data_IF_899970165916
#
_entry.id   IF_899970165916
#
_cell.length_a   1.000
_cell.length_b   1.000
_cell.length_c   1.000
_cell.angle_alpha   90.00
_cell.angle_beta   90.00
_cell.angle_gamma   90.00
#
_symmetry.space_group_name_H-M   'P 1'
#
loop_
_entity.id
_entity.type
_entity.pdbx_description
1 polymer ?
2 non-polymer ?
3 water ?
#
# COMPACT_ATOMS: atom_id res chain seq x y z
N UNK A 12 -21.09 -21.72 13.50
CA UNK A 12 -19.61 -21.69 13.70
C UNK A 12 -19.07 -20.24 13.70
N UNK A 13 -18.72 -19.69 14.90
CA UNK A 13 -18.38 -18.26 15.05
C UNK A 13 -17.01 -17.89 14.48
N UNK A 14 -16.90 -16.68 13.94
CA UNK A 14 -15.72 -16.25 13.19
C UNK A 14 -15.36 -14.80 13.52
N UNK A 15 -14.05 -14.46 13.49
CA UNK A 15 -13.61 -13.07 13.60
C UNK A 15 -13.91 -12.27 12.32
N UNK A 16 -14.20 -13.02 11.25
CA UNK A 16 -14.37 -12.48 9.90
C UNK A 16 -15.83 -12.37 9.45
N UNK A 17 -16.08 -11.52 8.45
CA UNK A 17 -17.33 -11.50 7.68
C UNK A 17 -16.97 -11.41 6.20
N UNK A 18 -17.39 -12.39 5.40
CA UNK A 18 -17.28 -12.29 3.92
C UNK A 18 -18.37 -11.37 3.33
N UNK A 19 -18.08 -10.73 2.18
CA UNK A 19 -19.09 -10.00 1.40
C UNK A 19 -18.87 -10.27 -0.08
N UNK A 20 -19.89 -10.04 -0.89
CA UNK A 20 -19.68 -9.84 -2.32
C UNK A 20 -20.04 -8.39 -2.67
N UNK A 21 -19.78 -7.99 -3.91
CA UNK A 21 -19.92 -6.59 -4.32
C UNK A 21 -21.37 -6.12 -4.15
N UNK A 22 -22.31 -7.02 -4.45
CA UNK A 22 -23.72 -6.76 -4.22
C UNK A 22 -23.96 -6.31 -2.77
N UNK A 23 -23.61 -7.17 -1.81
CA UNK A 23 -23.77 -6.88 -0.36
C UNK A 23 -23.01 -5.63 0.09
N UNK A 24 -21.71 -5.57 -0.22
CA UNK A 24 -20.85 -4.46 0.14
C UNK A 24 -21.29 -3.07 -0.41
N UNK A 25 -21.74 -3.04 -1.67
CA UNK A 25 -22.07 -1.77 -2.36
C UNK A 25 -23.24 -1.12 -1.65
N UNK A 26 -24.18 -1.97 -1.21
CA UNK A 26 -25.31 -1.58 -0.34
C UNK A 26 -24.89 -0.70 0.85
N UNK A 27 -23.72 -1.00 1.44
CA UNK A 27 -23.23 -0.30 2.64
C UNK A 27 -22.72 1.13 2.39
N UNK A 28 -22.92 1.62 1.16
CA UNK A 28 -22.38 2.90 0.74
C UNK A 28 -23.02 4.10 1.44
N UNK A 29 -24.32 3.94 1.79
CA UNK A 29 -25.23 5.00 2.27
C UNK A 29 -25.15 6.27 1.43
N UNK A 30 -25.20 7.43 2.10
CA UNK A 30 -25.25 8.70 1.38
C UNK A 30 -23.88 9.31 1.07
N UNK A 31 -22.88 8.46 0.91
CA UNK A 31 -21.50 8.94 0.75
C UNK A 31 -21.38 9.58 -0.63
N UNK A 32 -21.09 10.90 -0.66
CA UNK A 32 -20.88 11.63 -1.91
C UNK A 32 -19.74 11.00 -2.72
N UNK A 33 -19.77 11.16 -4.03
CA UNK A 33 -18.60 10.83 -4.83
C UNK A 33 -17.89 12.12 -5.22
N UNK A 34 -16.81 12.47 -4.51
CA UNK A 34 -16.08 13.71 -4.81
C UNK A 34 -14.86 13.53 -5.75
N UNK A 35 -14.87 12.49 -6.58
CA UNK A 35 -13.75 12.20 -7.50
C UNK A 35 -14.16 12.14 -9.01
N UNK A 36 -13.62 13.05 -9.82
CA UNK A 36 -13.94 13.10 -11.27
C UNK A 36 -13.11 12.08 -12.06
N UNK A 37 -13.64 11.59 -13.18
CA UNK A 37 -12.89 10.64 -14.03
C UNK A 37 -11.49 11.09 -14.47
N UNK A 38 -11.32 12.38 -14.75
CA UNK A 38 -9.98 12.91 -15.03
C UNK A 38 -9.05 12.53 -13.90
N UNK A 39 -9.50 12.80 -12.68
CA UNK A 39 -8.69 12.57 -11.48
C UNK A 39 -8.43 11.11 -11.19
N UNK A 40 -9.42 10.25 -11.40
CA UNK A 40 -9.25 8.81 -11.19
C UNK A 40 -8.05 8.26 -11.94
N UNK A 41 -8.08 8.38 -13.27
CA UNK A 41 -7.01 7.85 -14.13
C UNK A 41 -5.62 8.44 -13.81
N UNK A 42 -5.59 9.67 -13.32
CA UNK A 42 -4.34 10.27 -12.87
C UNK A 42 -3.80 9.61 -11.62
N UNK A 43 -4.44 8.52 -11.18
CA UNK A 43 -4.01 7.75 -10.02
C UNK A 43 -3.89 6.27 -10.39
N UNK A 44 -4.58 5.90 -11.47
CA UNK A 44 -4.53 4.58 -12.07
C UNK A 44 -3.07 4.21 -12.43
N UNK A 45 -2.72 2.94 -12.29
CA UNK A 45 -1.39 2.54 -12.69
C UNK A 45 -1.53 1.77 -13.97
N UNK A 46 -0.48 1.78 -14.78
CA UNK A 46 -0.38 0.97 -15.99
C UNK A 46 -0.98 -0.42 -15.82
N UNK A 47 -2.05 -0.71 -16.54
CA UNK A 47 -2.67 -2.04 -16.51
C UNK A 47 -3.93 -2.13 -15.66
N UNK A 48 -4.08 -1.22 -14.70
CA UNK A 48 -5.23 -1.20 -13.80
C UNK A 48 -6.56 -0.91 -14.53
N UNK A 49 -7.64 -1.61 -14.15
CA UNK A 49 -8.97 -1.43 -14.77
C UNK A 49 -9.98 -0.63 -13.91
N UNK A 50 -9.53 -0.02 -12.83
CA UNK A 50 -10.44 0.63 -11.87
C UNK A 50 -11.18 1.80 -12.54
N UNK A 51 -12.52 1.73 -12.53
CA UNK A 51 -13.39 2.83 -13.02
C UNK A 51 -14.22 3.42 -11.89
N UNK A 52 -14.91 4.54 -12.19
CA UNK A 52 -15.80 5.20 -11.23
C UNK A 52 -16.86 4.28 -10.63
N UNK A 53 -17.30 3.27 -11.38
CA UNK A 53 -18.27 2.33 -10.83
C UNK A 53 -17.68 1.52 -9.67
N UNK A 54 -16.35 1.43 -9.61
CA UNK A 54 -15.70 0.64 -8.56
C UNK A 54 -15.37 1.48 -7.33
N UNK A 55 -14.90 2.70 -7.55
CA UNK A 55 -14.84 3.68 -6.50
C UNK A 55 -16.16 3.74 -5.71
N UNK A 56 -17.29 3.87 -6.43
CA UNK A 56 -18.61 3.98 -5.80
C UNK A 56 -19.01 2.74 -5.05
N UNK A 57 -18.93 1.59 -5.72
CA UNK A 57 -19.40 0.33 -5.17
C UNK A 57 -18.44 -0.37 -4.17
N UNK A 58 -17.21 0.13 -4.02
CA UNK A 58 -16.20 -0.54 -3.17
C UNK A 58 -15.38 0.40 -2.27
N UNK A 59 -14.83 1.45 -2.85
CA UNK A 59 -13.98 2.37 -2.10
C UNK A 59 -14.77 3.34 -1.22
N UNK A 60 -16.04 3.55 -1.56
CA UNK A 60 -16.87 4.51 -0.82
C UNK A 60 -17.41 3.90 0.47
N UNK A 61 -17.95 2.66 0.39
CA UNK A 61 -18.20 1.98 1.65
C UNK A 61 -16.93 2.00 2.51
N UNK A 62 -15.81 1.52 1.96
CA UNK A 62 -14.54 1.52 2.66
C UNK A 62 -14.24 2.86 3.31
N UNK A 63 -14.46 3.95 2.57
CA UNK A 63 -14.18 5.27 3.10
C UNK A 63 -15.12 5.61 4.27
N UNK A 64 -16.37 5.13 4.17
CA UNK A 64 -17.34 5.38 5.22
C UNK A 64 -16.88 4.66 6.47
N UNK A 65 -16.58 3.36 6.32
CA UNK A 65 -16.04 2.55 7.40
C UNK A 65 -14.87 3.23 8.09
N UNK A 66 -13.89 3.63 7.29
CA UNK A 66 -12.75 4.30 7.86
C UNK A 66 -13.17 5.54 8.64
N UNK A 67 -14.06 6.38 8.09
CA UNK A 67 -14.37 7.63 8.82
C UNK A 67 -15.18 7.44 10.09
N UNK A 68 -16.00 6.39 10.14
CA UNK A 68 -16.63 6.01 11.41
C UNK A 68 -15.55 5.68 12.48
N UNK A 69 -14.59 4.86 12.10
CA UNK A 69 -13.61 4.37 13.05
C UNK A 69 -12.59 5.39 13.51
N UNK A 70 -12.31 6.39 12.69
CA UNK A 70 -11.37 7.45 13.09
C UNK A 70 -11.84 8.15 14.36
N UNK A 71 -13.12 8.51 14.37
CA UNK A 71 -13.75 9.14 15.54
C UNK A 71 -13.61 8.26 16.82
N UNK A 72 -14.05 7.00 16.72
CA UNK A 72 -14.07 6.06 17.84
C UNK A 72 -12.68 5.64 18.31
N UNK A 73 -11.74 5.52 17.38
CA UNK A 73 -10.38 5.13 17.71
C UNK A 73 -9.67 6.20 18.54
N UNK A 74 -10.05 7.46 18.37
CA UNK A 74 -9.40 8.50 19.14
C UNK A 74 -9.93 8.63 20.57
N UNK A 75 -11.20 8.33 20.78
CA UNK A 75 -11.77 8.20 22.14
C UNK A 75 -10.91 7.30 23.02
N UNK A 76 -10.38 6.25 22.42
CA UNK A 76 -9.52 5.29 23.08
C UNK A 76 -8.21 5.91 23.58
N UNK A 77 -7.61 6.78 22.78
CA UNK A 77 -6.43 7.51 23.21
C UNK A 77 -6.79 8.59 24.22
N UNK A 78 -8.04 9.06 24.15
CA UNK A 78 -8.58 9.99 25.14
C UNK A 78 -8.54 9.36 26.52
N UNK A 79 -9.12 8.16 26.60
CA UNK A 79 -9.18 7.36 27.83
C UNK A 79 -7.82 7.22 28.50
N UNK A 80 -6.81 6.84 27.73
CA UNK A 80 -5.44 6.77 28.26
C UNK A 80 -4.90 8.12 28.76
N UNK A 81 -5.16 9.19 28.01
CA UNK A 81 -4.70 10.53 28.41
C UNK A 81 -5.47 11.07 29.64
N UNK A 82 -6.75 10.70 29.75
CA UNK A 82 -7.56 11.05 30.94
C UNK A 82 -7.07 10.31 32.19
N UNK A 83 -6.80 9.01 32.06
CA UNK A 83 -6.11 8.23 33.08
C UNK A 83 -4.84 8.95 33.49
N UNK A 84 -3.97 9.20 32.52
CA UNK A 84 -2.69 9.85 32.77
C UNK A 84 -2.80 11.25 33.38
N UNK A 85 -4.03 11.76 33.51
CA UNK A 85 -4.31 13.13 33.98
C UNK A 85 -3.71 14.23 33.11
N UNK A 86 -4.03 14.20 31.81
CA UNK A 86 -3.43 15.10 30.82
C UNK A 86 -4.26 16.38 30.55
N UNK A 87 -3.60 17.47 30.07
CA UNK A 87 -4.14 18.82 29.86
C UNK A 87 -5.68 18.93 29.75
N UNK A 93 -6.09 18.72 17.53
CA UNK A 93 -4.97 17.97 16.94
C UNK A 93 -4.67 16.64 17.71
N UNK A 94 -5.30 15.53 17.27
CA UNK A 94 -5.28 14.29 18.04
C UNK A 94 -4.17 13.33 17.60
N UNK A 95 -4.30 12.07 17.98
CA UNK A 95 -3.34 11.04 17.60
C UNK A 95 -3.70 10.58 16.18
N UNK A 96 -2.79 10.79 15.19
CA UNK A 96 -3.02 10.45 13.80
C UNK A 96 -3.46 9.00 13.63
N UNK A 97 -4.47 8.78 12.79
CA UNK A 97 -4.98 7.46 12.47
C UNK A 97 -4.03 6.86 11.42
N UNK A 98 -3.65 5.60 11.56
CA UNK A 98 -2.61 5.07 10.67
C UNK A 98 -3.12 3.88 9.87
N UNK A 99 -3.13 4.02 8.55
CA UNK A 99 -3.61 2.93 7.69
C UNK A 99 -2.46 2.28 6.97
N UNK A 100 -2.51 0.95 6.91
CA UNK A 100 -1.50 0.17 6.21
C UNK A 100 -2.14 -0.56 5.03
N UNK A 101 -1.44 -0.52 3.90
CA UNK A 101 -1.91 -1.14 2.68
C UNK A 101 -0.76 -2.05 2.26
N UNK A 102 -1.06 -3.33 2.09
CA UNK A 102 -0.07 -4.35 1.82
C UNK A 102 -0.53 -5.15 0.64
N UNK A 103 0.37 -5.94 0.07
CA UNK A 103 0.05 -6.82 -1.04
C UNK A 103 1.26 -7.02 -1.92
N UNK A 104 1.20 -8.01 -2.81
CA UNK A 104 2.27 -8.25 -3.75
C UNK A 104 2.52 -7.10 -4.70
N UNK A 105 3.70 -7.11 -5.30
CA UNK A 105 4.04 -6.23 -6.41
C UNK A 105 2.98 -6.50 -7.47
N UNK A 106 2.60 -5.49 -8.26
CA UNK A 106 1.75 -5.74 -9.44
C UNK A 106 0.28 -6.09 -9.13
N UNK A 107 -0.11 -6.11 -7.86
CA UNK A 107 -1.50 -6.39 -7.55
C UNK A 107 -2.32 -5.10 -7.62
N UNK A 108 -1.65 -3.94 -7.59
CA UNK A 108 -2.35 -2.69 -7.73
C UNK A 108 -2.71 -2.02 -6.43
N UNK A 109 -2.03 -2.43 -5.36
CA UNK A 109 -2.21 -1.82 -4.05
C UNK A 109 -1.78 -0.35 -4.08
N UNK A 110 -0.73 -0.06 -4.88
CA UNK A 110 -0.26 1.31 -5.05
C UNK A 110 -1.35 2.24 -5.46
N UNK A 111 -2.22 1.76 -6.36
CA UNK A 111 -3.35 2.51 -6.85
C UNK A 111 -4.39 2.67 -5.74
N UNK A 112 -4.83 1.53 -5.19
CA UNK A 112 -5.74 1.52 -4.03
C UNK A 112 -5.35 2.55 -2.98
N UNK A 113 -4.07 2.60 -2.65
CA UNK A 113 -3.57 3.50 -1.65
C UNK A 113 -3.80 4.93 -2.10
N UNK A 114 -3.49 5.22 -3.35
CA UNK A 114 -3.61 6.58 -3.88
C UNK A 114 -5.06 7.00 -4.00
N UNK A 115 -5.92 6.06 -4.38
CA UNK A 115 -7.35 6.31 -4.45
C UNK A 115 -7.88 6.61 -3.04
N UNK A 116 -7.59 5.68 -2.12
CA UNK A 116 -7.97 5.82 -0.72
C UNK A 116 -7.59 7.19 -0.17
N UNK A 117 -6.40 7.66 -0.53
CA UNK A 117 -5.94 8.92 -0.02
C UNK A 117 -6.78 10.06 -0.56
N UNK A 118 -7.24 9.96 -1.80
CA UNK A 118 -7.98 11.06 -2.39
C UNK A 118 -9.39 11.06 -1.83
N UNK A 119 -9.97 9.86 -1.64
CA UNK A 119 -11.32 9.75 -1.11
C UNK A 119 -11.42 10.30 0.31
N UNK A 120 -10.45 9.94 1.16
CA UNK A 120 -10.40 10.41 2.55
C UNK A 120 -10.14 11.91 2.71
N UNK A 121 -9.32 12.48 1.84
CA UNK A 121 -8.93 13.88 2.00
C UNK A 121 -10.08 14.80 1.67
N UNK A 122 -11.05 14.27 0.92
CA UNK A 122 -12.24 15.03 0.52
C UNK A 122 -13.44 14.72 1.42
N UNK A 123 -13.19 14.59 2.70
CA UNK A 123 -14.26 14.50 3.66
C UNK A 123 -14.52 15.94 4.04
N UNK A 124 -15.79 16.31 4.25
CA UNK A 124 -16.19 17.71 4.33
C UNK A 124 -15.49 18.48 5.46
N UNK A 125 -15.07 17.76 6.50
CA UNK A 125 -14.27 18.39 7.57
C UNK A 125 -12.80 18.64 7.14
N UNK A 126 -12.45 18.19 5.93
CA UNK A 126 -11.13 18.41 5.28
C UNK A 126 -9.85 18.03 6.05
N UNK A 127 -9.64 16.72 6.27
CA UNK A 127 -8.45 16.33 7.01
C UNK A 127 -7.22 16.25 6.12
N UNK A 128 -6.05 16.52 6.70
CA UNK A 128 -4.79 16.24 6.06
C UNK A 128 -4.49 14.73 6.06
N UNK A 129 -4.32 14.18 4.85
CA UNK A 129 -4.08 12.74 4.64
C UNK A 129 -2.80 12.53 3.84
N UNK A 130 -1.68 12.28 4.52
CA UNK A 130 -0.41 11.92 3.91
C UNK A 130 -0.39 10.44 3.48
N UNK A 131 0.38 10.15 2.44
CA UNK A 131 0.63 8.77 1.95
C UNK A 131 2.13 8.53 1.74
N UNK A 132 2.64 7.48 2.38
CA UNK A 132 4.06 7.13 2.26
C UNK A 132 4.18 5.66 1.83
N UNK A 133 4.95 5.42 0.78
CA UNK A 133 5.19 4.08 0.31
C UNK A 133 6.44 3.69 1.04
N UNK A 134 6.67 2.38 1.24
CA UNK A 134 7.84 1.98 2.01
C UNK A 134 9.10 1.96 1.17
N UNK A 135 8.98 2.17 -0.14
CA UNK A 135 10.20 1.95 -0.91
C UNK A 135 11.31 2.94 -0.59
N UNK A 136 10.95 4.10 -0.04
CA UNK A 136 11.94 5.06 0.43
C UNK A 136 12.77 4.53 1.57
N UNK A 137 12.32 3.45 2.19
CA UNK A 137 13.11 2.83 3.25
C UNK A 137 13.94 1.65 2.81
N UNK A 138 14.10 1.42 1.51
CA UNK A 138 15.05 0.40 1.09
C UNK A 138 16.46 0.88 1.36
N UNK A 139 17.35 -0.05 1.65
CA UNK A 139 18.76 0.29 1.75
C UNK A 139 19.23 0.71 0.35
N UNK A 140 20.15 1.70 0.27
CA UNK A 140 20.68 2.09 -1.05
C UNK A 140 21.39 0.91 -1.68
N UNK A 141 21.59 0.93 -2.99
CA UNK A 141 22.16 -0.24 -3.67
C UNK A 141 23.51 -0.69 -3.14
N UNK A 142 24.38 0.28 -2.84
CA UNK A 142 25.72 0.00 -2.38
C UNK A 142 25.68 -0.70 -1.03
N UNK A 143 24.70 -0.33 -0.21
CA UNK A 143 24.49 -0.97 1.08
C UNK A 143 23.95 -2.39 0.88
N UNK A 144 23.13 -2.55 -0.16
CA UNK A 144 22.55 -3.83 -0.50
C UNK A 144 23.65 -4.71 -1.05
N UNK A 145 24.42 -4.20 -2.00
CA UNK A 145 25.58 -4.95 -2.49
C UNK A 145 26.45 -5.47 -1.33
N UNK A 146 26.79 -4.60 -0.38
CA UNK A 146 27.53 -4.99 0.83
C UNK A 146 26.94 -6.19 1.52
N UNK A 147 25.63 -6.17 1.78
CA UNK A 147 24.98 -7.23 2.56
C UNK A 147 24.67 -8.45 1.70
N UNK A 148 25.06 -8.37 0.43
CA UNK A 148 24.68 -9.35 -0.58
C UNK A 148 23.18 -9.53 -0.79
N UNK A 149 22.48 -8.43 -1.06
CA UNK A 149 21.02 -8.45 -1.10
C UNK A 149 20.32 -7.99 -2.38
N UNK A 150 21.06 -7.54 -3.40
CA UNK A 150 20.46 -7.11 -4.67
C UNK A 150 19.43 -8.11 -5.23
N UNK A 151 19.84 -9.36 -5.26
CA UNK A 151 19.00 -10.44 -5.68
C UNK A 151 17.79 -10.66 -4.74
N UNK A 152 17.63 -9.84 -3.70
CA UNK A 152 16.47 -9.94 -2.76
C UNK A 152 15.82 -8.56 -2.43
N UNK A 153 16.06 -7.57 -3.29
CA UNK A 153 15.34 -6.30 -3.20
C UNK A 153 13.83 -6.54 -3.02
N UNK A 154 13.24 -5.94 -2.01
CA UNK A 154 11.81 -6.09 -1.76
C UNK A 154 11.51 -7.08 -0.65
N UNK A 155 12.48 -7.93 -0.33
CA UNK A 155 12.34 -8.80 0.85
C UNK A 155 12.45 -7.97 2.13
N UNK A 156 12.02 -8.51 3.29
CA UNK A 156 12.01 -7.67 4.50
C UNK A 156 13.38 -7.17 4.94
N UNK A 157 14.43 -7.97 4.75
CA UNK A 157 15.80 -7.59 5.14
C UNK A 157 16.43 -6.52 4.24
N UNK A 158 15.84 -6.27 3.07
CA UNK A 158 16.33 -5.17 2.23
C UNK A 158 15.75 -3.82 2.65
N UNK A 159 14.95 -3.78 3.71
CA UNK A 159 14.50 -2.52 4.26
C UNK A 159 15.21 -2.19 5.56
N UNK A 160 15.41 -0.91 5.81
CA UNK A 160 15.80 -0.42 7.11
C UNK A 160 14.56 -0.34 7.96
N UNK A 161 14.17 -1.47 8.54
CA UNK A 161 12.95 -1.52 9.34
C UNK A 161 13.03 -0.72 10.64
N UNK A 162 14.24 -0.56 11.20
CA UNK A 162 14.38 0.31 12.37
C UNK A 162 14.06 1.77 11.99
N UNK A 163 14.65 2.25 10.89
CA UNK A 163 14.39 3.62 10.42
C UNK A 163 12.92 3.81 10.20
N UNK A 164 12.32 2.85 9.49
CA UNK A 164 10.89 2.87 9.20
C UNK A 164 10.01 2.90 10.46
N UNK A 165 10.31 2.06 11.44
CA UNK A 165 9.57 2.06 12.70
C UNK A 165 9.74 3.40 13.45
N UNK A 166 10.96 3.93 13.52
CA UNK A 166 11.16 5.20 14.21
C UNK A 166 10.20 6.23 13.63
N UNK A 167 10.21 6.37 12.30
CA UNK A 167 9.34 7.27 11.54
C UNK A 167 7.86 7.21 11.90
N UNK A 168 7.24 6.06 11.67
CA UNK A 168 5.81 5.92 11.97
C UNK A 168 5.54 6.22 13.45
N UNK A 169 6.47 5.83 14.31
CA UNK A 169 6.29 6.04 15.73
C UNK A 169 6.30 7.54 15.93
N UNK A 170 7.37 8.17 15.49
CA UNK A 170 7.48 9.61 15.56
C UNK A 170 6.20 10.36 15.11
N UNK A 171 5.59 9.92 14.02
CA UNK A 171 4.37 10.59 13.54
C UNK A 171 3.23 10.37 14.51
N UNK A 172 3.09 9.13 14.97
CA UNK A 172 1.97 8.82 15.83
C UNK A 172 2.12 9.44 17.22
N UNK A 173 3.38 9.60 17.68
CA UNK A 173 3.73 10.26 18.93
C UNK A 173 3.14 11.65 19.00
N UNK A 174 2.66 12.15 17.85
CA UNK A 174 2.14 13.51 17.71
C UNK A 174 3.21 14.54 17.38
N UNK A 175 4.38 14.10 16.92
CA UNK A 175 5.49 15.01 16.67
C UNK A 175 5.20 15.97 15.51
N UNK A 176 5.90 17.10 15.50
CA UNK A 176 5.60 18.20 14.57
C UNK A 176 5.95 17.89 13.14
N UNK A 177 7.04 17.15 12.95
CA UNK A 177 7.40 16.66 11.63
C UNK A 177 8.28 15.42 11.67
N UNK A 178 8.23 14.65 10.59
CA UNK A 178 9.15 13.54 10.37
C UNK A 178 9.56 13.45 8.90
N UNK A 179 10.80 13.01 8.66
CA UNK A 179 11.32 12.91 7.29
C UNK A 179 11.48 11.44 6.87
N UNK A 180 11.20 11.13 5.60
CA UNK A 180 11.49 9.80 5.06
C UNK A 180 12.44 9.93 3.88
N UNK A 181 13.25 8.89 3.60
CA UNK A 181 14.05 9.05 2.38
C UNK A 181 13.20 8.74 1.15
N UNK A 182 13.77 8.94 -0.03
CA UNK A 182 12.98 8.87 -1.28
C UNK A 182 13.69 7.99 -2.31
N UNK A 183 12.97 6.97 -2.78
CA UNK A 183 13.43 6.04 -3.82
C UNK A 183 13.07 6.53 -5.23
N UNK A 184 13.95 6.31 -6.19
CA UNK A 184 13.67 6.63 -7.60
C UNK A 184 13.53 5.32 -8.37
N UNK A 185 12.33 5.06 -8.88
CA UNK A 185 12.13 3.82 -9.64
C UNK A 185 12.87 3.91 -10.96
N UNK A 186 12.98 5.13 -11.49
CA UNK A 186 13.78 5.36 -12.67
C UNK A 186 15.19 4.82 -12.48
N UNK A 187 15.89 5.31 -11.47
CA UNK A 187 17.29 4.93 -11.23
C UNK A 187 17.50 3.65 -10.41
N UNK A 188 16.41 3.02 -9.98
CA UNK A 188 16.46 1.80 -9.18
C UNK A 188 17.28 2.01 -7.90
N UNK A 189 17.21 3.20 -7.33
CA UNK A 189 17.99 3.48 -6.15
C UNK A 189 17.41 4.61 -5.32
N UNK A 190 17.92 4.72 -4.09
CA UNK A 190 17.56 5.79 -3.17
C UNK A 190 18.20 7.09 -3.68
N UNK A 191 17.44 8.19 -3.69
CA UNK A 191 17.93 9.47 -4.19
C UNK A 191 18.72 10.22 -3.11
N UNK A 192 20.04 10.41 -3.30
CA UNK A 192 20.82 11.13 -2.27
C UNK A 192 20.22 12.50 -1.91
N UNK A 193 20.02 12.77 -0.62
CA UNK A 193 19.64 14.08 -0.14
C UNK A 193 18.15 14.36 -0.18
N UNK A 194 17.42 13.59 -0.98
CA UNK A 194 15.96 13.76 -1.10
C UNK A 194 15.23 13.34 0.17
N UNK A 195 14.17 14.05 0.52
CA UNK A 195 13.46 13.72 1.75
C UNK A 195 11.98 14.07 1.61
N UNK A 196 11.13 13.28 2.25
CA UNK A 196 9.70 13.52 2.20
C UNK A 196 9.28 13.95 3.59
N UNK A 197 8.81 15.19 3.74
CA UNK A 197 8.49 15.71 5.06
C UNK A 197 7.03 15.51 5.34
N UNK A 198 6.73 14.92 6.50
CA UNK A 198 5.35 14.68 6.92
C UNK A 198 5.04 15.51 8.16
N UNK A 199 4.29 16.58 7.98
CA UNK A 199 4.02 17.53 9.06
C UNK A 199 2.67 17.20 9.71
N UNK A 200 2.69 16.33 10.72
CA UNK A 200 1.53 15.98 11.56
C UNK A 200 0.18 15.86 10.85
N UNK A 201 -0.05 14.79 10.07
CA UNK A 201 -1.37 14.67 9.43
C UNK A 201 -2.43 14.18 10.39
N UNK A 202 -3.67 14.05 9.92
CA UNK A 202 -4.75 13.42 10.66
C UNK A 202 -4.76 11.93 10.38
N UNK A 203 -4.41 11.58 9.14
CA UNK A 203 -4.35 10.19 8.72
C UNK A 203 -3.05 10.00 7.96
N UNK A 204 -2.44 8.84 8.16
CA UNK A 204 -1.27 8.45 7.40
C UNK A 204 -1.50 7.06 6.82
N UNK A 205 -1.46 6.99 5.49
CA UNK A 205 -1.51 5.70 4.82
C UNK A 205 -0.08 5.28 4.50
N UNK A 206 0.27 4.07 4.94
CA UNK A 206 1.57 3.52 4.66
C UNK A 206 1.46 2.29 3.79
N UNK A 207 2.08 2.34 2.62
CA UNK A 207 1.93 1.28 1.66
C UNK A 207 3.25 0.58 1.41
N UNK A 208 3.20 -0.74 1.42
CA UNK A 208 4.38 -1.55 1.19
C UNK A 208 4.04 -3.03 1.14
N UNK A 209 5.08 -3.85 1.09
CA UNK A 209 4.98 -5.29 0.87
C UNK A 209 4.71 -6.12 2.16
N UNK A 210 5.64 -6.10 3.13
CA UNK A 210 5.50 -6.94 4.34
C UNK A 210 5.11 -6.10 5.56
N UNK A 211 4.58 -4.92 5.28
CA UNK A 211 4.25 -3.96 6.29
C UNK A 211 3.28 -4.51 7.38
N UNK A 212 2.54 -5.56 7.03
CA UNK A 212 1.62 -6.19 7.97
C UNK A 212 2.30 -7.24 8.83
N UNK A 213 3.61 -7.37 8.70
CA UNK A 213 4.32 -8.48 9.30
C UNK A 213 4.48 -8.28 10.80
N UNK A 214 4.69 -9.39 11.47
CA UNK A 214 4.83 -9.42 12.92
C UNK A 214 6.16 -10.05 13.40
N UNK A 215 6.70 -9.55 14.51
CA UNK A 215 8.04 -9.97 14.94
C UNK A 215 8.29 -10.30 16.41
N UNK A 216 9.58 -10.47 16.78
CA UNK A 216 9.94 -10.53 18.19
C UNK A 216 9.60 -9.18 18.85
N UNK A 217 10.19 -8.09 18.36
CA UNK A 217 9.90 -6.76 18.90
C UNK A 217 8.64 -6.13 18.30
N UNK A 218 8.40 -4.88 18.70
CA UNK A 218 7.28 -4.12 18.18
C UNK A 218 7.60 -3.59 16.77
N UNK A 219 6.60 -3.60 15.88
CA UNK A 219 6.77 -3.26 14.46
C UNK A 219 5.63 -2.37 13.96
N UNK A 220 5.78 -1.72 12.82
CA UNK A 220 4.72 -0.81 12.34
C UNK A 220 3.29 -1.39 12.35
N UNK A 221 3.16 -2.67 11.98
CA UNK A 221 1.85 -3.32 11.99
C UNK A 221 1.11 -3.06 13.29
N UNK A 222 1.87 -3.03 14.39
CA UNK A 222 1.35 -2.73 15.74
C UNK A 222 0.78 -1.32 15.87
N UNK A 223 1.31 -0.38 15.08
CA UNK A 223 0.87 1.00 15.12
C UNK A 223 -0.38 1.29 14.25
N UNK A 224 -0.74 0.34 13.37
CA UNK A 224 -1.86 0.53 12.45
C UNK A 224 -3.19 0.58 13.14
N UNK A 225 -3.94 1.65 12.91
CA UNK A 225 -5.30 1.72 13.38
C UNK A 225 -6.25 0.96 12.45
N UNK A 226 -5.91 0.89 11.17
CA UNK A 226 -6.69 0.16 10.16
C UNK A 226 -5.72 -0.42 9.14
N UNK A 227 -6.05 -1.58 8.58
CA UNK A 227 -5.21 -2.14 7.54
C UNK A 227 -5.97 -2.87 6.44
N UNK A 228 -5.36 -2.83 5.27
CA UNK A 228 -5.98 -3.18 4.01
C UNK A 228 -5.02 -4.07 3.28
N UNK A 229 -5.52 -5.21 2.79
CA UNK A 229 -4.70 -6.16 2.04
C UNK A 229 -5.34 -6.46 0.69
N UNK A 230 -4.60 -6.25 -0.39
CA UNK A 230 -5.16 -6.39 -1.74
C UNK A 230 -4.75 -7.73 -2.32
N UNK A 231 -5.73 -8.58 -2.59
CA UNK A 231 -5.46 -10.00 -2.89
C UNK A 231 -5.82 -10.44 -4.32
N UNK A 232 -5.21 -11.54 -4.78
CA UNK A 232 -5.55 -12.16 -6.06
C UNK A 232 -4.86 -13.51 -6.23
N UNK A 233 -5.37 -14.38 -7.10
CA UNK A 233 -4.71 -15.65 -7.38
C UNK A 233 -3.30 -15.34 -7.82
N UNK A 234 -2.38 -16.21 -7.41
CA UNK A 234 -0.97 -16.00 -7.70
C UNK A 234 -0.68 -16.07 -9.20
N UNK A 235 -1.43 -16.88 -9.93
CA UNK A 235 -1.28 -17.02 -11.38
C UNK A 235 -1.66 -15.71 -12.05
N UNK A 236 -2.70 -15.07 -11.55
CA UNK A 236 -3.18 -13.83 -12.13
C UNK A 236 -2.22 -12.65 -11.90
N UNK A 237 -1.58 -12.61 -10.73
CA UNK A 237 -0.61 -11.56 -10.46
C UNK A 237 0.64 -11.74 -11.32
N UNK A 238 1.02 -12.98 -11.58
CA UNK A 238 2.11 -13.23 -12.49
C UNK A 238 1.78 -12.62 -13.87
N UNK A 239 0.55 -12.84 -14.29
CA UNK A 239 0.05 -12.40 -15.58
C UNK A 239 0.16 -10.86 -15.66
N UNK A 240 -0.33 -10.18 -14.63
CA UNK A 240 -0.33 -8.71 -14.61
C UNK A 240 1.08 -8.12 -14.55
N UNK A 241 1.92 -8.75 -13.73
CA UNK A 241 3.33 -8.43 -13.66
C UNK A 241 4.02 -8.52 -15.04
N UNK A 242 3.92 -9.68 -15.68
CA UNK A 242 4.51 -9.87 -17.02
C UNK A 242 3.97 -8.85 -18.05
N UNK A 243 2.66 -8.61 -18.06
CA UNK A 243 2.11 -7.65 -19.02
C UNK A 243 2.67 -6.29 -18.79
N UNK A 244 2.74 -5.91 -17.51
CA UNK A 244 3.14 -4.58 -17.15
C UNK A 244 4.62 -4.43 -17.50
N UNK A 245 5.38 -5.51 -17.26
CA UNK A 245 6.75 -5.52 -17.65
C UNK A 245 6.86 -5.22 -19.14
N UNK A 246 6.14 -5.97 -19.96
CA UNK A 246 6.18 -5.74 -21.42
C UNK A 246 5.81 -4.31 -21.80
N UNK A 247 4.77 -3.78 -21.14
CA UNK A 247 4.27 -2.44 -21.40
C UNK A 247 5.29 -1.40 -21.00
N UNK A 248 6.10 -1.73 -20.01
CA UNK A 248 7.03 -0.76 -19.46
C UNK A 248 8.19 -0.43 -20.43
N UNK A 249 8.36 -1.26 -21.47
CA UNK A 249 9.34 -1.03 -22.57
C UNK A 249 9.15 0.27 -23.34
N UNK A 250 7.90 0.76 -23.39
CA UNK A 250 7.58 1.99 -24.14
C UNK A 250 7.13 3.08 -23.17
N UNK A 251 7.43 2.84 -21.89
CA UNK A 251 7.09 3.72 -20.78
C UNK A 251 8.41 4.01 -20.06
N UNK A 252 8.55 3.43 -18.88
CA UNK A 252 9.61 3.75 -17.95
C UNK A 252 10.98 3.38 -18.52
N UNK A 253 11.07 2.20 -19.15
CA UNK A 253 12.33 1.70 -19.72
C UNK A 253 12.75 2.50 -20.97
N UNK A 254 11.79 3.20 -21.59
CA UNK A 254 12.05 3.96 -22.83
C UNK A 254 12.99 5.15 -22.59
N UNK A 255 12.91 5.72 -21.39
CA UNK A 255 13.79 6.82 -20.98
C UNK A 255 15.24 6.31 -20.98
N UNK A 256 16.14 6.96 -21.73
CA UNK A 256 17.52 6.42 -21.76
C UNK A 256 18.30 6.49 -20.42
N UNK A 257 17.69 7.10 -19.40
CA UNK A 257 18.30 7.26 -18.09
C UNK A 257 17.84 6.18 -17.15
N UNK A 258 16.90 5.36 -17.61
CA UNK A 258 16.41 4.26 -16.81
C UNK A 258 17.53 3.27 -16.53
N UNK A 259 17.71 2.90 -15.26
CA UNK A 259 18.61 1.82 -14.90
C UNK A 259 18.34 0.56 -15.71
N UNK A 260 17.12 0.46 -16.28
CA UNK A 260 16.66 -0.71 -17.02
C UNK A 260 16.43 -0.47 -18.50
N UNK A 261 17.01 0.60 -19.03
CA UNK A 261 16.85 0.89 -20.46
C UNK A 261 17.17 -0.28 -21.40
N UNK A 262 18.05 -1.19 -20.99
CA UNK A 262 18.47 -2.28 -21.87
C UNK A 262 17.24 -3.15 -22.22
N UNK A 263 16.24 -3.16 -21.34
CA UNK A 263 15.02 -3.96 -21.55
C UNK A 263 14.13 -3.41 -22.70
N UNK A 264 14.28 -2.13 -23.02
CA UNK A 264 13.41 -1.53 -24.04
C UNK A 264 13.48 -2.24 -25.42
N UNK A 265 14.66 -2.74 -25.79
CA UNK A 265 14.84 -3.44 -27.06
C UNK A 265 14.57 -4.94 -27.02
N UNK A 266 14.13 -5.48 -25.89
CA UNK A 266 13.76 -6.90 -25.82
C UNK A 266 12.52 -7.11 -26.67
N UNK A 267 12.45 -8.24 -27.36
CA UNK A 267 11.23 -8.64 -28.08
C UNK A 267 10.24 -9.19 -27.07
N UNK A 268 9.00 -9.41 -27.50
CA UNK A 268 7.96 -9.93 -26.62
C UNK A 268 8.38 -11.20 -25.88
N UNK A 269 9.06 -12.10 -26.57
CA UNK A 269 9.38 -13.39 -25.97
C UNK A 269 10.61 -13.34 -25.06
N UNK A 270 11.63 -12.54 -25.40
CA UNK A 270 12.75 -12.32 -24.47
C UNK A 270 12.24 -11.62 -23.20
N UNK A 271 11.45 -10.55 -23.42
CA UNK A 271 10.78 -9.80 -22.37
C UNK A 271 9.95 -10.71 -21.47
N UNK A 272 9.16 -11.61 -22.06
CA UNK A 272 8.42 -12.60 -21.25
C UNK A 272 9.35 -13.53 -20.50
N UNK A 273 10.49 -13.88 -21.09
CA UNK A 273 11.48 -14.73 -20.40
C UNK A 273 12.07 -14.00 -19.20
N UNK A 274 12.58 -12.80 -19.43
CA UNK A 274 13.16 -11.97 -18.35
C UNK A 274 12.18 -11.73 -17.21
N UNK A 275 10.96 -11.29 -17.56
CA UNK A 275 9.89 -10.98 -16.61
C UNK A 275 9.55 -12.19 -15.74
N UNK A 276 9.45 -13.35 -16.39
CA UNK A 276 9.10 -14.62 -15.75
C UNK A 276 10.18 -15.04 -14.76
N UNK A 277 11.44 -14.85 -15.18
CA UNK A 277 12.61 -15.16 -14.36
C UNK A 277 12.69 -14.30 -13.08
N UNK A 278 12.59 -12.97 -13.22
CA UNK A 278 12.52 -12.08 -12.06
C UNK A 278 11.39 -12.53 -11.14
N UNK A 279 10.21 -12.79 -11.73
CA UNK A 279 9.05 -13.23 -10.96
C UNK A 279 9.32 -14.54 -10.21
N UNK A 280 9.95 -15.49 -10.89
CA UNK A 280 10.18 -16.82 -10.31
C UNK A 280 11.13 -16.78 -9.09
N UNK A 281 12.20 -15.98 -9.25
CA UNK A 281 13.33 -15.99 -8.30
C UNK A 281 13.22 -14.93 -7.20
N UNK A 282 12.53 -13.81 -7.45
CA UNK A 282 12.44 -12.74 -6.45
C UNK A 282 11.03 -12.49 -5.96
N UNK A 283 10.13 -12.16 -6.87
CA UNK A 283 8.79 -11.69 -6.48
C UNK A 283 7.79 -12.76 -6.01
N UNK A 284 7.85 -13.94 -6.60
CA UNK A 284 6.92 -15.00 -6.22
C UNK A 284 7.25 -15.50 -4.80
N UNK A 285 8.55 -15.84 -4.54
CA UNK A 285 8.92 -16.39 -3.23
C UNK A 285 8.63 -15.41 -2.09
N UNK A 286 8.96 -14.13 -2.29
CA UNK A 286 8.65 -13.10 -1.29
C UNK A 286 7.17 -13.11 -0.98
N UNK A 287 6.35 -13.11 -2.03
CA UNK A 287 4.92 -13.21 -1.87
C UNK A 287 4.55 -14.44 -1.02
N UNK A 288 5.04 -15.61 -1.43
CA UNK A 288 4.62 -16.86 -0.80
C UNK A 288 5.16 -17.01 0.62
N UNK A 289 6.44 -16.70 0.82
CA UNK A 289 7.07 -16.94 2.12
C UNK A 289 6.75 -15.88 3.15
N UNK A 290 6.49 -14.66 2.69
CA UNK A 290 6.38 -13.52 3.58
C UNK A 290 5.05 -12.81 3.48
N UNK A 291 4.73 -12.28 2.30
CA UNK A 291 3.52 -11.43 2.17
C UNK A 291 2.22 -12.18 2.48
N UNK A 292 2.03 -13.31 1.82
CA UNK A 292 0.77 -14.05 1.87
C UNK A 292 0.44 -14.55 3.29
N UNK A 293 1.47 -15.07 4.00
CA UNK A 293 1.30 -15.37 5.42
C UNK A 293 0.72 -14.23 6.25
N UNK A 294 0.85 -12.97 5.80
CA UNK A 294 0.32 -11.85 6.61
C UNK A 294 -1.13 -11.49 6.35
N UNK A 295 -1.75 -12.12 5.36
CA UNK A 295 -3.14 -11.79 5.01
C UNK A 295 -4.14 -11.86 6.19
N UNK A 296 -4.03 -12.92 7.05
CA UNK A 296 -4.99 -13.10 8.13
C UNK A 296 -5.17 -11.93 9.09
N UNK A 297 -4.15 -11.08 9.25
CA UNK A 297 -4.21 -9.94 10.21
C UNK A 297 -4.97 -8.72 9.70
N UNK A 298 -5.16 -8.60 8.37
CA UNK A 298 -5.70 -7.38 7.74
C UNK A 298 -7.18 -7.06 8.05
N UNK A 299 -7.46 -5.80 8.41
CA UNK A 299 -8.83 -5.44 8.78
C UNK A 299 -9.75 -5.78 7.63
N UNK A 300 -9.34 -5.40 6.42
CA UNK A 300 -10.09 -5.72 5.21
C UNK A 300 -9.19 -6.30 4.11
N UNK A 301 -9.64 -7.39 3.50
CA UNK A 301 -9.03 -7.93 2.27
C UNK A 301 -9.90 -7.57 1.06
N UNK A 302 -9.30 -6.91 0.07
CA UNK A 302 -9.91 -6.67 -1.24
C UNK A 302 -9.51 -7.81 -2.20
N UNK A 303 -10.46 -8.66 -2.57
CA UNK A 303 -10.16 -9.80 -3.43
C UNK A 303 -10.48 -9.51 -4.92
N UNK A 304 -9.44 -9.34 -5.74
CA UNK A 304 -9.57 -9.07 -7.20
C UNK A 304 -9.62 -10.33 -8.08
N UNK A 305 -10.40 -10.26 -9.16
CA UNK A 305 -10.55 -11.34 -10.15
C UNK A 305 -9.62 -11.15 -11.33
N UNK A 306 -9.39 -12.22 -12.08
CA UNK A 306 -8.51 -12.16 -13.26
C UNK A 306 -8.68 -10.92 -14.13
N UNK A 307 -9.90 -10.41 -14.27
CA UNK A 307 -10.15 -9.20 -15.07
C UNK A 307 -9.89 -7.89 -14.30
N UNK A 308 -9.26 -8.02 -13.13
CA UNK A 308 -8.92 -6.88 -12.20
C UNK A 308 -10.04 -6.42 -11.31
N UNK A 309 -11.21 -7.03 -11.45
CA UNK A 309 -12.40 -6.58 -10.77
C UNK A 309 -12.48 -7.05 -9.30
N UNK A 310 -12.71 -6.11 -8.38
CA UNK A 310 -12.94 -6.45 -6.95
C UNK A 310 -14.35 -7.02 -6.72
N UNK A 311 -14.46 -8.33 -6.51
CA UNK A 311 -15.79 -8.96 -6.37
C UNK A 311 -16.17 -9.62 -5.03
N UNK A 312 -15.17 -9.87 -4.17
CA UNK A 312 -15.41 -10.32 -2.80
C UNK A 312 -14.49 -9.56 -1.83
N UNK A 313 -14.99 -9.31 -0.62
CA UNK A 313 -14.23 -8.70 0.48
C UNK A 313 -14.37 -9.48 1.79
N UNK A 314 -13.36 -9.38 2.65
CA UNK A 314 -13.33 -10.09 3.94
C UNK A 314 -12.95 -9.07 5.02
N UNK A 315 -13.90 -8.71 5.87
CA UNK A 315 -13.68 -7.76 6.98
C UNK A 315 -13.48 -8.46 8.32
N UNK A 316 -12.59 -7.91 9.15
CA UNK A 316 -12.43 -8.36 10.53
C UNK A 316 -13.40 -7.63 11.42
N UNK A 317 -14.36 -8.34 11.99
CA UNK A 317 -15.30 -7.70 12.90
C UNK A 317 -14.83 -7.83 14.34
N UNK A 318 -13.78 -8.63 14.52
CA UNK A 318 -13.07 -8.84 15.80
C UNK A 318 -11.54 -8.75 15.55
#
# INVERSE_FOLDING_TARGET
HHHHHHMSRLSEPSPYVEFDRRQWRALRMSTPLALTEEELVGLRGLGEQIDLLEVEEVYLPLARLIHLQVAARQRLFAATAEFLGEPQQNPDRPVPFIIGVAGSVAVGKSTTARVLQALLARWDHHPRVDLVTTDGFLYPNAELQRRNLMHRKGFPESYNRRALMRFVTSVKSGSDYACAPVYSHLHYDIIPGAEQVVRHPDILILEGLNVLQTGPTLMVSDLFDFSLYVDARIEDIEQWYVSRFLAMRTTAFADPESHFHHYAAFSDSQAVVAAREIWRTINRPNLVENILPTRPRATLVLRKDADHSINRLRLRKL
#
